data_IF_946877674045
#
_entry.id   IF_946877674045
#
_cell.length_a   1.000
_cell.length_b   1.000
_cell.length_c   1.000
_cell.angle_alpha   90.00
_cell.angle_beta   90.00
_cell.angle_gamma   90.00
#
_symmetry.space_group_name_H-M   'P 1'
#
loop_
_entity.id
_entity.type
_entity.pdbx_description
1 polymer ?
#
# COMPACT_ATOMS: atom_id res chain seq x y z
N UNK A 1 -18.81 -12.27 -11.95
CA UNK A 1 -19.66 -11.36 -11.41
C UNK A 1 -18.73 -10.51 -10.83
N UNK A 2 -18.32 -8.79 -11.41
CA UNK A 2 -17.61 -7.90 -10.35
C UNK A 2 -18.66 -7.22 -9.55
N UNK A 3 -18.24 -6.90 -8.50
CA UNK A 3 -19.36 -6.33 -7.23
C UNK A 3 -17.91 -5.25 -6.65
N UNK A 4 -18.41 -4.26 -6.42
CA UNK A 4 -18.32 -2.77 -5.87
C UNK A 4 -17.80 -3.60 -4.15
N UNK A 5 -16.83 -3.22 -3.56
CA UNK A 5 -16.58 -4.18 -1.99
C UNK A 5 -17.48 -3.33 -1.16
N UNK A 6 -17.53 -2.17 -1.54
CA UNK A 6 -18.69 -1.14 -0.56
C UNK A 6 -20.00 -1.06 -0.55
N UNK A 7 -20.44 -1.74 -1.28
CA UNK A 7 -22.17 -2.55 -1.43
C UNK A 7 -21.97 -3.46 -0.07
N UNK A 8 -23.47 -4.17 0.01
CA UNK A 8 -23.47 -4.94 0.94
C UNK A 8 -23.43 -5.95 -0.01
N UNK A 9 -22.74 -7.24 0.76
CA UNK A 9 -22.38 -8.67 0.29
C UNK A 9 -23.63 -9.78 0.15
N UNK A 10 -24.31 -9.24 -1.15
CA UNK A 10 -25.40 -10.43 -1.59
C UNK A 10 -24.82 -11.91 -2.52
N UNK A 11 -24.60 -11.96 -1.55
CA UNK A 11 -24.15 -13.46 -1.86
C UNK A 11 -25.52 -14.46 -2.19
N UNK A 12 -25.44 -15.19 -3.52
CA UNK A 12 -26.54 -15.51 -3.42
C UNK A 12 -26.74 -17.03 -2.63
N UNK A 13 -26.75 -17.27 -1.34
CA UNK A 13 -27.39 -18.44 -0.96
C UNK A 13 -26.52 -17.93 0.55
N UNK A 14 -26.33 -16.94 1.03
CA UNK A 14 -25.64 -16.32 2.19
C UNK A 14 -23.98 -16.83 1.98
N UNK A 15 -23.50 -16.09 2.42
CA UNK A 15 -21.66 -16.31 2.21
C UNK A 15 -21.54 -16.79 3.18
N UNK A 16 -20.88 -17.85 2.83
CA UNK A 16 -19.63 -19.02 3.10
C UNK A 16 -19.42 -19.78 3.24
N UNK A 17 -18.24 -18.56 3.14
CA UNK A 17 -16.77 -19.15 2.14
C UNK A 17 -16.22 -19.70 3.55
N UNK A 18 -14.88 -20.64 3.26
CA UNK A 18 -13.66 -21.32 4.18
C UNK A 18 -13.00 -20.10 4.03
N UNK A 19 -12.83 -19.40 2.98
CA UNK A 19 -11.39 -18.66 3.36
C UNK A 19 -11.97 -17.23 2.36
N UNK A 20 -11.57 -15.63 2.80
CA UNK A 20 -11.47 -14.66 1.89
C UNK A 20 -10.45 -13.99 2.12
N UNK A 21 -9.51 -13.58 0.53
CA UNK A 21 -8.28 -13.13 0.59
C UNK A 21 -9.00 -11.62 -0.31
N UNK A 22 -8.37 -10.51 0.79
CA UNK A 22 -8.00 -9.50 0.19
C UNK A 22 -6.72 -8.46 0.12
N UNK A 23 -6.90 -8.50 -0.95
CA UNK A 23 -5.15 -7.85 -1.50
C UNK A 23 -4.65 -6.47 -2.46
N UNK A 24 -4.41 -5.25 -2.31
CA UNK A 24 -4.09 -4.47 -3.02
C UNK A 24 -5.29 -4.10 -3.27
N UNK A 25 -6.04 -3.93 -2.44
CA UNK A 25 -7.16 -3.22 -2.43
C UNK A 25 -7.49 -1.57 -2.55
N UNK A 26 -5.86 -0.90 -1.50
CA UNK A 26 -5.98 0.30 -1.01
C UNK A 26 -6.73 0.17 -0.08
N UNK A 27 -6.84 1.85 0.15
CA UNK A 27 -7.49 2.28 1.59
C UNK A 27 -8.80 2.51 1.50
N UNK A 28 -9.71 2.21 2.13
CA UNK A 28 -10.82 2.27 2.34
C UNK A 28 -11.84 3.32 3.33
N UNK A 29 -12.87 4.00 3.42
CA UNK A 29 -13.38 4.79 4.15
C UNK A 29 -13.68 4.14 5.11
N UNK A 30 -14.69 3.05 4.93
CA UNK A 30 -15.51 2.28 6.26
C UNK A 30 -14.47 0.79 6.14
N UNK A 31 -13.54 0.79 7.23
CA UNK A 31 -12.84 -0.07 6.92
C UNK A 31 -13.41 -1.36 8.22
N UNK A 32 -14.18 -1.05 8.84
CA UNK A 32 -14.94 -1.47 10.12
C UNK A 32 -16.27 -2.51 9.17
N UNK A 33 -16.72 -1.46 8.32
CA UNK A 33 -17.78 -2.31 7.34
C UNK A 33 -17.02 -3.34 6.87
N UNK A 34 -15.92 -3.36 6.16
CA UNK A 34 -15.16 -4.75 5.64
C UNK A 34 -14.71 -5.55 6.25
N UNK A 35 -14.34 -5.04 7.07
CA UNK A 35 -13.75 -6.21 8.15
C UNK A 35 -15.43 -6.75 8.82
N UNK A 36 -16.22 -6.09 9.36
CA UNK A 36 -17.82 -6.97 10.05
C UNK A 36 -18.20 -7.60 8.81
N UNK A 37 -18.01 -7.58 7.23
CA UNK A 37 -19.03 -7.84 6.36
C UNK A 37 -18.16 -9.34 5.87
N UNK A 38 -16.35 -9.12 5.96
CA UNK A 38 -15.62 -10.51 6.04
C UNK A 38 -16.25 -11.18 6.68
N UNK A 39 -16.74 -10.98 8.32
CA UNK A 39 -16.68 -12.09 9.41
C UNK A 39 -18.30 -12.55 8.99
N UNK A 40 -19.17 -11.91 8.99
CA UNK A 40 -20.48 -12.62 8.45
C UNK A 40 -20.30 -13.29 7.21
N UNK A 41 -19.90 -13.13 6.57
CA UNK A 41 -19.53 -14.10 5.29
C UNK A 41 -18.47 -15.36 5.58
N UNK A 42 -17.90 -15.77 6.26
CA UNK A 42 -17.42 -16.42 6.48
C UNK A 42 -18.02 -17.79 7.45
N UNK A 43 -17.59 -19.09 6.94
CA UNK A 43 -17.78 -20.05 8.14
C UNK A 43 -17.04 -19.69 9.34
N UNK A 44 -18.08 -20.49 10.74
CA UNK A 44 -17.04 -20.62 11.59
C UNK A 44 -15.69 -21.63 11.15
N UNK A 45 -14.82 -20.56 11.64
CA UNK A 45 -13.22 -21.66 11.78
C UNK A 45 -12.85 -21.49 9.91
N UNK A 46 -13.53 -20.40 9.45
CA UNK A 46 -13.02 -19.79 7.97
C UNK A 46 -11.98 -18.75 8.43
N UNK A 47 -10.67 -18.53 7.28
CA UNK A 47 -9.87 -17.10 7.15
C UNK A 47 -9.75 -16.30 6.43
N UNK A 48 -9.44 -15.45 7.04
CA UNK A 48 -9.33 -14.25 6.00
C UNK A 48 -7.97 -13.64 6.09
N UNK A 49 -7.34 -13.31 4.96
CA UNK A 49 -6.36 -12.75 4.47
C UNK A 49 -6.43 -11.26 4.08
N UNK A 50 -5.47 -10.16 4.66
CA UNK A 50 -5.01 -9.32 3.98
C UNK A 50 -3.92 -8.85 4.13
N UNK A 51 -3.77 -8.53 2.48
CA UNK A 51 -2.18 -8.47 2.00
C UNK A 51 -2.36 -6.53 1.42
N UNK A 52 -1.74 -6.00 1.61
CA UNK A 52 -1.58 -4.35 1.71
C UNK A 52 -0.26 -4.21 2.00
N UNK A 53 -0.08 -2.86 1.15
CA UNK A 53 1.33 -2.29 1.13
C UNK A 53 1.39 -1.35 2.07
N UNK A 54 1.86 -1.36 3.19
CA UNK A 54 2.96 0.10 3.63
C UNK A 54 3.96 0.72 2.88
N UNK A 55 3.27 1.72 1.86
CA UNK A 55 4.13 2.26 1.12
C UNK A 55 4.83 3.53 1.52
N UNK A 56 5.97 2.96 2.94
CA UNK A 56 7.00 3.88 3.16
C UNK A 56 8.05 3.96 2.78
N UNK A 57 8.87 4.45 2.51
CA UNK A 57 10.32 4.48 1.72
C UNK A 57 11.32 4.10 3.14
N UNK A 58 11.93 3.15 3.87
CA UNK A 58 12.73 2.82 4.83
C UNK A 58 13.86 2.76 3.85
N UNK A 59 15.27 3.30 4.62
CA UNK A 59 16.31 3.34 4.17
C UNK A 59 17.31 3.17 5.26
N UNK A 60 17.34 1.63 5.40
CA UNK A 60 18.31 1.86 7.29
C UNK A 60 19.46 1.89 7.26
N UNK A 61 20.25 2.35 5.69
CA UNK A 61 21.69 3.06 5.90
C UNK A 61 21.69 4.81 5.52
N UNK A 62 20.54 5.25 5.53
CA UNK A 62 20.16 6.76 5.07
C UNK A 62 20.91 7.04 3.88
N UNK A 63 20.67 6.11 2.66
CA UNK A 63 20.98 6.62 1.40
C UNK A 63 19.88 7.58 0.99
N UNK A 64 18.82 7.32 1.08
CA UNK A 64 17.44 8.50 0.53
C UNK A 64 17.82 9.66 1.30
N UNK A 65 18.47 10.16 2.35
CA UNK A 65 18.63 11.60 2.81
C UNK A 65 18.66 12.16 1.88
N UNK A 66 17.56 13.39 1.73
CA UNK A 66 17.70 14.50 0.54
C UNK A 66 17.34 13.97 -0.77
N UNK A 67 17.00 13.19 -1.09
CA UNK A 67 17.31 12.52 -2.45
C UNK A 67 15.49 12.90 -3.13
N UNK A 68 15.17 13.40 -3.99
CA UNK A 68 13.57 13.51 -4.63
C UNK A 68 12.79 12.50 -4.05
N UNK A 69 13.45 11.35 -3.96
CA UNK A 69 12.20 9.83 -4.10
C UNK A 69 11.91 10.16 -2.40
N UNK A 70 12.58 10.27 -1.61
CA UNK A 70 12.47 10.61 -0.13
C UNK A 70 11.19 11.35 0.06
N UNK A 71 11.79 12.95 -0.68
CA UNK A 71 10.79 14.01 -0.51
C UNK A 71 9.41 14.12 -0.86
N UNK A 72 9.60 13.28 -2.43
CA UNK A 72 8.09 12.78 -2.85
C UNK A 72 7.70 11.83 -1.73
N UNK A 73 7.88 10.79 -1.53
CA UNK A 73 7.39 9.63 -0.38
C UNK A 73 6.99 10.37 0.96
N UNK A 74 7.70 11.60 1.47
CA UNK A 74 7.05 12.58 2.62
C UNK A 74 6.00 13.63 2.29
N UNK A 75 6.06 14.15 0.86
CA UNK A 75 4.72 14.73 0.48
C UNK A 75 3.41 13.97 -0.18
N UNK A 76 3.76 13.24 -0.59
CA UNK A 76 2.55 12.24 -0.68
C UNK A 76 2.23 11.64 0.72
N UNK A 77 2.77 11.05 1.47
CA UNK A 77 1.98 10.70 2.86
C UNK A 77 1.38 12.18 3.36
N UNK A 78 2.20 13.59 3.47
CA UNK A 78 1.47 15.11 3.77
C UNK A 78 0.18 14.74 3.00
N UNK A 79 -0.19 14.60 1.92
CA UNK A 79 -1.29 14.87 1.15
C UNK A 79 -1.85 14.42 1.42
N UNK A 80 -1.74 12.90 1.79
CA UNK A 80 -2.70 11.72 1.94
C UNK A 80 -3.49 12.04 3.35
N UNK A 81 -2.74 12.44 4.24
CA UNK A 81 -3.24 12.53 5.65
C UNK A 81 -4.40 14.03 5.56
N UNK A 82 -4.05 14.70 4.32
CA UNK A 82 -5.49 15.97 4.48
C UNK A 82 -6.52 15.59 3.19
N UNK A 83 -6.80 13.98 3.06
CA UNK A 83 -7.64 13.53 2.67
C UNK A 83 -7.96 12.38 4.02
N UNK A 84 -7.53 12.89 5.16
CA UNK A 84 -8.26 11.81 6.10
C UNK A 84 -7.41 10.64 6.35
N UNK A 85 -6.85 10.17 5.14
CA UNK A 85 -6.31 8.96 4.77
C UNK A 85 -4.96 8.76 5.28
N UNK A 86 -3.87 7.91 5.11
CA UNK A 86 -2.21 7.46 5.22
C UNK A 86 -2.20 6.43 4.45
N UNK A 87 -0.79 6.47 4.40
CA UNK A 87 -0.15 4.90 3.50
C UNK A 87 0.32 4.56 4.31
N UNK A 88 -0.04 4.38 5.80
CA UNK A 88 -0.18 3.49 7.18
C UNK A 88 -1.24 3.32 7.66
N UNK A 89 -2.21 3.19 6.54
CA UNK A 89 -3.59 2.76 6.82
C UNK A 89 -3.62 0.98 7.34
N UNK A 90 -2.72 0.54 6.78
CA UNK A 90 -3.20 -1.57 6.72
C UNK A 90 -2.65 -1.29 8.22
N UNK A 91 -1.93 -0.72 9.06
CA UNK A 91 -2.11 -0.81 10.26
C UNK A 91 -3.29 -0.80 11.31
N UNK A 92 -4.24 -0.69 10.31
CA UNK A 92 -5.85 -0.32 11.39
C UNK A 92 -6.80 -1.81 11.50
N UNK A 93 -5.78 -2.72 10.10
CA UNK A 93 -6.92 -3.88 10.04
C UNK A 93 -6.89 -4.64 11.14
N UNK A 94 -5.39 -4.96 11.87
CA UNK A 94 -4.74 -5.75 12.82
C UNK A 94 -5.69 -5.88 14.37
N UNK A 95 -6.41 -4.63 14.57
CA UNK A 95 -7.05 -4.35 15.78
C UNK A 95 -8.32 -4.33 14.96
N UNK A 96 -8.67 -3.75 14.23
CA UNK A 96 -10.49 -3.73 13.36
C UNK A 96 -10.58 -5.49 13.38
N UNK A 97 -9.43 -6.59 13.13
CA UNK A 97 -10.07 -8.05 13.25
C UNK A 97 -10.19 -8.12 14.38
N UNK A 98 -9.52 -7.64 15.40
CA UNK A 98 -9.48 -8.30 17.06
C UNK A 98 -11.09 -7.54 17.57
N UNK A 99 -11.35 -6.35 17.04
CA UNK A 99 -12.26 -5.81 17.52
C UNK A 99 -13.72 -6.64 16.88
N UNK A 100 -13.63 -7.46 15.53
CA UNK A 100 -14.49 -7.77 15.52
C UNK A 100 -15.31 -9.36 15.62
N UNK A 101 -14.10 -9.55 16.42
CA UNK A 101 -14.28 -10.85 16.78
C UNK A 101 -13.01 -12.49 16.19
N UNK A 102 -12.40 -11.57 15.19
CA UNK A 102 -11.58 -12.79 14.60
C UNK A 102 -10.50 -13.26 15.58
N UNK A 103 -9.89 -14.48 15.75
CA UNK A 103 -9.15 -15.20 16.91
C UNK A 103 -8.16 -15.59 15.95
N UNK A 104 -6.86 -16.38 16.23
CA UNK A 104 -5.69 -16.54 15.79
C UNK A 104 -4.85 -15.79 15.16
N UNK A 105 -5.26 -14.34 14.76
CA UNK A 105 -4.23 -13.13 13.87
C UNK A 105 -3.06 -13.00 14.18
N UNK A 106 -2.58 -13.22 12.87
CA UNK A 106 -0.53 -13.54 12.79
C UNK A 106 -0.70 -12.26 11.76
N UNK A 107 0.31 -11.36 11.78
CA UNK A 107 0.99 -10.22 11.14
C UNK A 107 1.89 -10.95 10.84
N UNK A 108 2.47 -10.70 9.43
CA UNK A 108 3.66 -10.75 8.71
C UNK A 108 3.97 -9.62 8.02
N UNK A 109 5.33 -8.84 8.39
CA UNK A 109 5.69 -7.91 7.70
C UNK A 109 7.35 -8.37 6.68
N UNK A 110 7.08 -7.94 5.76
CA UNK A 110 7.81 -8.34 4.34
C UNK A 110 8.59 -7.42 3.78
N UNK A 111 10.11 -7.03 4.07
CA UNK A 111 10.43 -5.85 3.20
C UNK A 111 10.65 -6.24 2.10
N UNK A 112 10.11 -5.41 0.90
CA UNK A 112 10.15 -5.25 -0.72
C UNK A 112 11.30 -4.40 -0.92
N UNK A 113 12.31 -4.78 -1.68
CA UNK A 113 13.09 -3.34 -2.14
C UNK A 113 12.75 -2.93 -3.33
N UNK A 114 12.79 -1.64 -2.75
CA UNK A 114 11.96 -0.40 -4.49
C UNK A 114 13.11 -1.11 -5.50
N UNK A 115 14.09 -1.22 -5.18
CA UNK A 115 15.09 -1.35 -6.31
C UNK A 115 15.92 -2.66 -6.40
N UNK A 116 17.11 -2.72 -7.31
CA UNK A 116 17.67 -4.06 -6.74
C UNK A 116 19.15 -3.79 -5.93
N UNK A 117 19.42 -2.77 -4.64
CA UNK A 117 20.11 -2.38 -4.15
C UNK A 117 20.58 -3.59 -3.08
N UNK A 118 19.40 -4.77 -2.52
CA UNK A 118 20.04 -5.65 -1.80
C UNK A 118 20.46 -6.56 -2.59
N UNK A 119 21.47 -7.47 -2.05
CA UNK A 119 21.89 -8.86 -2.78
C UNK A 119 21.05 -9.80 -2.62
N UNK A 120 21.63 -10.92 -3.68
CA UNK A 120 21.21 -12.02 -3.52
C UNK A 120 20.07 -12.05 -4.82
N UNK A 121 20.03 -12.95 -5.54
CA UNK A 121 19.25 -13.64 -6.59
C UNK A 121 17.45 -13.33 -6.47
N UNK A 122 17.54 -13.67 -5.43
CA UNK A 122 15.58 -13.24 -5.52
C UNK A 122 15.35 -12.15 -5.04
N UNK A 123 16.08 -10.89 -4.18
CA UNK A 123 15.65 -9.62 -3.21
C UNK A 123 16.13 -8.89 -4.78
N UNK A 124 17.33 -9.12 -5.70
CA UNK A 124 16.96 -8.38 -6.77
C UNK A 124 16.35 -8.62 -8.03
N UNK A 125 15.63 -9.88 -7.96
CA UNK A 125 14.59 -10.17 -8.72
C UNK A 125 13.51 -9.44 -8.53
N UNK A 126 13.20 -9.25 -7.17
CA UNK A 126 11.84 -8.34 -6.48
C UNK A 126 12.09 -6.83 -6.91
N UNK A 127 12.87 -6.74 -6.66
CA UNK A 127 13.77 -5.14 -7.06
C UNK A 127 13.81 -4.80 -8.39
N UNK A 128 14.08 -5.27 -9.12
CA UNK A 128 13.66 -5.07 -10.81
C UNK A 128 12.49 -4.79 -11.08
N UNK A 129 11.58 -5.79 -10.43
CA UNK A 129 10.22 -5.87 -11.05
C UNK A 129 9.29 -4.45 -10.04
N UNK A 130 9.69 -4.41 -8.94
CA UNK A 130 9.36 -3.46 -8.22
C UNK A 130 10.04 -1.35 -8.79
N UNK A 131 11.05 -1.43 -9.49
CA UNK A 131 11.25 -0.84 -10.03
C UNK A 131 10.43 -0.61 -11.30
N UNK A 132 10.16 -0.96 -11.88
CA UNK A 132 9.11 -1.04 -12.80
C UNK A 132 7.70 -0.73 -12.26
N UNK A 133 7.80 -1.08 -11.45
CA UNK A 133 6.12 -0.71 -10.81
C UNK A 133 6.25 0.53 -9.97
N UNK A 134 7.14 0.97 -9.89
CA UNK A 134 7.42 2.27 -9.47
C UNK A 134 7.11 3.10 -10.91
N UNK A 135 8.14 2.84 -11.49
CA UNK A 135 7.56 3.53 -13.02
C UNK A 135 6.36 3.72 -13.38
N UNK A 136 5.62 2.48 -13.19
CA UNK A 136 4.23 2.94 -13.87
C UNK A 136 3.29 3.81 -13.34
N UNK A 137 3.23 3.43 -11.67
CA UNK A 137 2.29 3.98 -10.54
C UNK A 137 2.53 5.25 -10.41
N UNK A 138 4.04 6.19 -10.61
CA UNK A 138 4.28 6.84 -10.42
C UNK A 138 3.69 8.35 -10.21
N UNK A 139 3.58 8.50 -11.30
CA UNK A 139 2.67 9.45 -12.07
C UNK A 139 1.18 9.41 -11.39
N UNK A 140 0.46 8.53 -11.89
CA UNK A 140 -0.71 8.40 -11.50
C UNK A 140 -0.76 8.66 -9.98
N UNK A 141 -0.05 7.89 -9.43
CA UNK A 141 -0.33 8.07 -7.79
C UNK A 141 0.04 9.71 -7.61
N UNK A 142 1.03 10.25 -7.71
CA UNK A 142 1.24 11.49 -7.64
C UNK A 142 0.23 12.70 -8.07
N UNK A 143 -0.12 12.72 -9.19
CA UNK A 143 -0.92 13.92 -9.66
C UNK A 143 -1.97 14.50 -8.79
N UNK A 144 -3.11 13.25 -8.15
CA UNK A 144 -4.32 13.68 -7.52
C UNK A 144 -3.86 14.14 -6.06
N UNK A 145 -3.07 13.86 -5.68
CA UNK A 145 -2.17 14.00 -4.38
C UNK A 145 -1.76 15.69 -4.23
N UNK A 146 -1.15 15.66 -5.01
CA UNK A 146 -0.20 16.88 -5.44
C UNK A 146 -0.94 18.24 -5.68
N UNK A 147 -2.04 18.00 -6.68
CA UNK A 147 -2.67 19.29 -7.02
C UNK A 147 -3.62 18.73 -5.94
N UNK A 148 -4.95 17.97 -5.76
CA UNK A 148 -5.79 18.69 -5.08
C UNK A 148 -5.64 18.86 -3.78
N UNK A 149 -4.66 18.08 -2.91
CA UNK A 149 -3.94 18.12 -1.60
C UNK A 149 -3.08 19.49 -1.21
N UNK A 150 -1.97 19.13 -1.90
CA UNK A 150 -0.82 20.37 -1.65
C UNK A 150 -1.05 21.65 -2.98
N UNK A 151 -1.56 21.53 -3.57
CA UNK A 151 -1.91 22.73 -4.58
C UNK A 151 -1.10 23.06 -5.45
N UNK A 152 -0.12 21.93 -6.16
CA UNK A 152 0.51 22.11 -7.12
C UNK A 152 0.30 22.20 -8.33
N UNK A 153 0.72 22.98 -9.03
CA UNK A 153 -0.22 23.14 -10.78
C UNK A 153 0.88 21.63 -11.05
N UNK A 154 0.47 20.58 -12.60
CA UNK A 154 0.37 19.88 -12.85
C UNK A 154 1.94 19.27 -13.53
N UNK A 155 2.22 20.91 -14.13
CA UNK A 155 3.58 21.33 -14.19
C UNK A 155 4.68 21.10 -13.37
N UNK A 156 4.41 21.77 -11.90
CA UNK A 156 5.20 21.44 -10.88
C UNK A 156 5.54 19.81 -10.83
N UNK A 157 4.72 19.63 -10.78
CA UNK A 157 4.31 17.63 -10.48
C UNK A 157 5.25 17.43 -11.39
N UNK A 158 5.45 17.32 -12.66
CA UNK A 158 5.57 16.49 -13.74
C UNK A 158 7.37 17.11 -13.34
N UNK A 159 7.78 18.51 -13.44
CA UNK A 159 9.15 18.48 -13.18
C UNK A 159 9.83 17.34 -12.27
N UNK A 160 9.12 17.78 -10.85
CA UNK A 160 9.87 17.22 -9.59
C UNK A 160 9.69 16.09 -10.10
N UNK A 161 8.78 15.29 -10.58
CA UNK A 161 8.79 13.67 -11.01
C UNK A 161 10.41 12.97 -11.94
N UNK A 162 10.79 14.25 -12.83
CA UNK A 162 11.71 14.07 -13.71
C UNK A 162 13.08 13.56 -12.46
N UNK A 163 13.10 14.11 -11.29
CA UNK A 163 13.89 13.75 -10.61
C UNK A 163 14.09 12.44 -10.13
N UNK A 164 12.84 12.17 -9.24
CA UNK A 164 12.35 10.77 -9.04
C UNK A 164 11.98 9.92 -9.59
N UNK A 165 12.02 9.92 -10.83
CA UNK A 165 12.37 8.75 -11.71
C UNK A 165 13.66 8.43 -11.94
N UNK A 166 14.80 9.15 -11.89
CA UNK A 166 16.31 9.01 -11.65
C UNK A 166 16.60 8.20 -11.06
N UNK A 167 16.03 8.30 -9.53
CA UNK A 167 16.60 7.53 -8.15
C UNK A 167 15.99 6.41 -8.31
N UNK A 168 14.40 6.28 -8.48
CA UNK A 168 13.48 5.11 -8.45
C UNK A 168 14.68 3.64 -8.60
N UNK A 169 15.36 3.31 -9.90
CA UNK A 169 16.46 2.63 -10.21
C UNK A 169 17.53 2.37 -9.33
N UNK A 170 18.38 3.42 -9.18
CA UNK A 170 19.53 3.51 -8.73
C UNK A 170 20.02 3.12 -7.53
N UNK A 171 20.58 2.08 -7.69
CA UNK A 171 20.72 1.36 -6.51
C UNK A 171 22.00 1.82 -5.43
N UNK A 172 22.71 2.39 -5.60
CA UNK A 172 23.13 3.16 -4.18
C UNK A 172 22.39 3.71 -3.45
N UNK A 173 20.52 4.45 -3.70
CA UNK A 173 20.15 4.31 -2.93
C UNK A 173 19.04 2.46 -2.39
N UNK A 174 19.42 2.89 -1.22
CA UNK A 174 18.94 1.41 -0.53
C UNK A 174 17.84 1.70 0.07
N UNK A 175 16.67 1.28 0.00
CA UNK A 175 15.45 1.42 0.32
C UNK A 175 14.24 0.14 0.05
N UNK A 176 13.55 -0.35 0.91
CA UNK A 176 12.48 -1.04 0.68
C UNK A 176 11.14 -0.45 1.44
N UNK A 177 10.21 -0.96 1.02
CA UNK A 177 8.84 -1.25 2.00
C UNK A 177 8.22 -2.34 2.66
N UNK A 178 7.15 -2.16 3.30
CA UNK A 178 6.54 -3.43 3.84
C UNK A 178 5.65 -3.39 2.90
N UNK A 179 5.40 -4.51 3.19
CA UNK A 179 4.29 -5.70 2.61
C UNK A 179 3.91 -6.67 3.68
#
# INVERSE_FOLDING_TARGET
MAMDITHDWDFTGGGNFDFIHIRQLGDIQDKKKLVQSTFDNLKPGGWVEFTEWIAILQSPNHSLDGTAFRKWNDLLEKGMRSFGTTLYYPNKFKPLLQETGFEHIIETRNGAPTNACYPGKKLQRIGHLMTQNWLLVLEPLTMPVFTQALGWSPDQVKSFLVDVRKEIGNTQYHSFMTL
#
